data_IF_706462695447
#
_entry.id   IF_706462695447
#
_cell.length_a   1.000
_cell.length_b   1.000
_cell.length_c   1.000
_cell.angle_alpha   90.00
_cell.angle_beta   90.00
_cell.angle_gamma   90.00
#
_symmetry.space_group_name_H-M   'P 1'
#
loop_
_entity.id
_entity.type
_entity.pdbx_description
1 polymer ?
#
# COMPACT_ATOMS: atom_id res chain seq x y z
N UNK A 1 17.75 -2.87 -20.55
CA UNK A 1 17.61 -1.87 -19.36
C UNK A 1 16.15 -1.91 -19.30
N UNK A 2 15.66 -0.85 -20.27
CA UNK A 2 14.45 -0.44 -20.36
C UNK A 2 13.21 -1.41 -20.00
N UNK A 3 13.08 -2.81 -20.11
CA UNK A 3 12.29 -3.63 -20.16
C UNK A 3 12.94 -5.12 -19.13
N UNK A 4 13.62 -4.85 -18.27
CA UNK A 4 13.65 -5.73 -17.36
C UNK A 4 12.56 -5.18 -15.92
N UNK A 5 11.85 -6.59 -15.51
CA UNK A 5 10.88 -6.38 -14.45
C UNK A 5 11.16 -5.26 -13.69
N UNK A 6 11.96 -5.67 -13.10
CA UNK A 6 12.68 -5.04 -11.66
C UNK A 6 12.57 -2.94 -12.10
N UNK A 7 12.74 -2.79 -13.15
CA UNK A 7 12.96 -1.24 -13.59
C UNK A 7 11.77 -0.65 -13.16
N UNK A 8 10.30 -1.06 -13.45
CA UNK A 8 8.86 -1.06 -13.37
C UNK A 8 9.09 -1.27 -11.22
N UNK A 9 9.53 -1.63 -10.50
CA UNK A 9 9.26 -2.15 -9.35
C UNK A 9 10.15 -0.92 -8.70
N UNK A 10 11.37 -0.57 -8.88
CA UNK A 10 12.30 0.78 -8.73
C UNK A 10 11.47 1.81 -9.27
N UNK A 11 11.16 2.38 -10.23
CA UNK A 11 10.41 3.53 -10.57
C UNK A 11 9.23 3.76 -9.79
N UNK A 12 8.40 2.70 -9.21
CA UNK A 12 6.97 2.84 -8.91
C UNK A 12 7.25 3.49 -6.91
N UNK A 13 9.00 2.98 -5.96
CA UNK A 13 9.21 2.83 -5.21
C UNK A 13 9.58 4.55 -5.48
N UNK A 14 10.32 4.60 -6.50
CA UNK A 14 10.79 6.22 -6.53
C UNK A 14 9.90 7.18 -6.93
N UNK A 15 8.53 7.14 -7.44
CA UNK A 15 7.60 8.05 -7.93
C UNK A 15 6.82 8.07 -6.14
N UNK A 16 6.54 6.83 -5.57
CA UNK A 16 6.62 7.04 -4.21
C UNK A 16 6.85 8.20 -3.30
N UNK A 17 8.33 8.07 -3.04
CA UNK A 17 8.88 9.23 -2.58
C UNK A 17 8.75 10.77 -3.27
N UNK A 18 8.64 10.58 -4.41
CA UNK A 18 8.43 11.30 -4.69
C UNK A 18 7.19 12.09 -4.42
N UNK A 19 5.94 11.74 -4.31
CA UNK A 19 4.70 12.13 -3.38
C UNK A 19 4.93 12.27 -1.96
N UNK A 20 5.67 11.57 -1.30
CA UNK A 20 5.72 11.80 0.02
C UNK A 20 6.66 12.94 0.28
N UNK A 21 7.78 13.21 -0.47
CA UNK A 21 8.53 14.84 -0.36
C UNK A 21 7.13 15.94 -0.53
N UNK A 22 6.63 15.75 -1.46
CA UNK A 22 5.95 16.60 -2.36
C UNK A 22 4.64 16.93 -1.35
N UNK A 23 4.14 16.06 -0.44
CA UNK A 23 3.32 16.45 0.95
C UNK A 23 4.17 17.25 1.90
N UNK A 24 5.40 16.19 2.04
CA UNK A 24 6.06 17.15 3.10
C UNK A 24 6.01 18.96 2.68
N UNK A 25 5.98 19.40 1.80
CA UNK A 25 6.51 20.25 1.20
C UNK A 25 4.76 21.08 1.41
N UNK A 26 3.73 20.17 1.03
CA UNK A 26 2.39 20.98 1.47
C UNK A 26 1.95 20.82 2.85
N UNK A 27 2.62 20.20 3.56
CA UNK A 27 2.56 20.68 4.77
C UNK A 27 2.84 21.35 5.63
N UNK A 28 4.30 21.79 5.03
CA UNK A 28 5.20 22.84 5.41
C UNK A 28 4.60 24.64 4.34
N UNK A 29 4.08 24.36 3.41
CA UNK A 29 4.24 25.71 2.49
C UNK A 29 2.87 26.49 3.35
N UNK A 30 2.50 26.38 3.94
CA UNK A 30 1.07 27.42 4.53
C UNK A 30 0.33 27.40 3.20
N UNK A 31 0.13 27.27 1.98
CA UNK A 31 -0.42 27.05 1.27
C UNK A 31 -2.19 27.44 0.97
N UNK A 32 -2.56 28.17 0.69
CA UNK A 32 -4.17 28.16 0.82
C UNK A 32 -4.97 26.92 0.45
N UNK A 33 -4.34 25.82 -0.01
CA UNK A 33 -4.60 24.71 -0.81
C UNK A 33 -3.99 23.46 -0.15
N UNK A 34 -3.29 23.74 1.31
CA UNK A 34 -1.94 22.68 1.27
C UNK A 34 -3.41 21.21 2.06
N UNK A 35 -4.27 21.19 2.50
CA UNK A 35 -5.19 20.14 2.65
C UNK A 35 -5.60 19.31 1.20
N UNK A 36 -5.99 20.06 0.39
CA UNK A 36 -5.71 19.15 -1.24
C UNK A 36 -4.58 18.57 -1.65
N UNK A 37 -3.88 19.50 -1.57
CA UNK A 37 -2.03 18.73 -1.93
C UNK A 37 -1.92 17.56 -1.18
N UNK A 38 -1.68 17.56 -0.03
CA UNK A 38 -1.78 16.82 1.42
C UNK A 38 -2.40 15.47 0.76
N UNK A 39 -4.27 15.43 0.50
CA UNK A 39 -4.72 14.43 0.32
C UNK A 39 -4.42 14.20 -0.65
N UNK A 40 -4.23 14.69 -2.31
CA UNK A 40 -3.59 14.41 -3.56
C UNK A 40 -2.60 13.38 -3.55
N UNK A 41 -1.24 14.13 -2.44
CA UNK A 41 -0.01 12.84 -2.46
C UNK A 41 -0.24 11.73 -2.12
N UNK A 42 -1.03 11.76 -0.51
CA UNK A 42 -1.40 10.67 -0.42
C UNK A 42 -1.61 9.39 -1.26
N UNK A 43 -2.60 10.07 -1.63
CA UNK A 43 -3.56 9.38 -2.78
C UNK A 43 -2.58 8.77 -3.87
N UNK A 44 -1.63 9.63 -4.45
CA UNK A 44 -0.38 9.43 -4.97
C UNK A 44 0.64 8.19 -4.98
N UNK A 45 1.17 8.45 -3.63
CA UNK A 45 2.01 7.83 -2.66
C UNK A 45 1.28 6.19 -2.52
N UNK A 46 0.02 5.83 -1.72
CA UNK A 46 -0.41 4.69 -2.26
C UNK A 46 -0.50 4.28 -3.61
N UNK A 47 -0.85 4.87 -4.53
CA UNK A 47 -1.56 4.40 -5.87
C UNK A 47 0.36 3.71 -6.31
N UNK A 48 1.41 4.63 -5.84
CA UNK A 48 2.58 4.27 -6.08
C UNK A 48 3.08 2.74 -5.89
N UNK A 49 2.85 3.09 -4.66
CA UNK A 49 2.96 1.71 -3.59
C UNK A 49 3.04 0.52 -4.01
N UNK A 50 1.45 0.34 -4.05
CA UNK A 50 0.31 -0.35 -5.08
C UNK A 50 1.37 -0.80 -5.99
N UNK A 51 1.87 -0.18 -7.00
CA UNK A 51 2.20 -0.44 -8.02
C UNK A 51 3.76 -0.90 -7.99
N UNK A 52 4.18 -0.27 -7.04
CA UNK A 52 5.50 -1.42 -7.11
C UNK A 52 5.62 -2.62 -6.17
N UNK A 53 4.87 -2.79 -5.48
CA UNK A 53 4.00 -4.62 -4.99
C UNK A 53 3.88 -5.20 -5.79
N UNK A 54 3.16 -4.67 -7.39
CA UNK A 54 2.55 -5.52 -8.48
C UNK A 54 4.03 -5.72 -9.23
N UNK A 55 4.57 -4.84 -9.44
CA UNK A 55 5.95 -5.06 -9.82
C UNK A 55 6.92 -5.64 -9.35
N UNK A 56 7.37 -5.81 -8.19
CA UNK A 56 7.40 -7.14 -7.63
C UNK A 56 7.19 -8.81 -7.94
N UNK A 57 5.34 -8.84 -7.35
CA UNK A 57 5.31 -10.01 -7.63
C UNK A 57 5.41 -10.47 -9.06
N UNK A 58 5.24 -9.47 -10.20
CA UNK A 58 5.65 -9.95 -11.43
C UNK A 58 7.11 -9.97 -11.61
N UNK A 59 8.21 -9.70 -11.27
CA UNK A 59 9.59 -10.04 -10.93
C UNK A 59 9.72 -11.25 -10.30
N UNK A 60 8.58 -11.78 -9.16
CA UNK A 60 9.00 -13.49 -9.00
C UNK A 60 8.08 -14.60 -9.77
N UNK A 61 7.12 -13.66 -10.46
CA UNK A 61 6.15 -14.41 -11.31
C UNK A 61 7.09 -14.54 -12.11
N UNK A 62 8.02 -13.76 -12.67
CA UNK A 62 8.32 -14.09 -14.32
C UNK A 62 9.60 -14.83 -14.09
N UNK A 63 10.70 -14.68 -12.96
CA UNK A 63 11.45 -15.57 -12.46
C UNK A 63 11.21 -17.01 -12.34
N UNK A 64 9.92 -17.46 -11.89
CA UNK A 64 9.17 -18.91 -11.14
C UNK A 64 8.48 -19.17 -12.66
N UNK A 65 8.21 -18.68 -13.82
CA UNK A 65 7.49 -18.88 -14.95
C UNK A 65 6.36 -18.76 -15.06
N UNK A 66 5.75 -18.19 -13.86
CA UNK A 66 4.55 -18.51 -13.00
C UNK A 66 3.14 -18.36 -14.07
N UNK A 67 2.25 -18.95 -14.95
CA UNK A 67 1.18 -18.63 -15.79
C UNK A 67 0.52 -17.25 -15.01
N UNK A 68 0.56 -16.68 -14.39
CA UNK A 68 0.02 -15.53 -13.77
C UNK A 68 1.18 -14.25 -13.60
N UNK A 69 2.09 -14.40 -14.27
CA UNK A 69 3.30 -13.26 -14.84
C UNK A 69 2.69 -12.12 -15.41
N UNK A 70 1.36 -12.15 -15.89
CA UNK A 70 0.97 -10.80 -16.70
C UNK A 70 -0.47 -10.44 -15.94
N UNK A 71 -0.92 -10.97 -15.31
CA UNK A 71 -1.67 -10.58 -13.87
C UNK A 71 -1.83 -9.32 -13.85
N UNK A 72 -2.89 -8.37 -14.13
CA UNK A 72 -3.32 -7.02 -13.74
C UNK A 72 -3.01 -6.49 -12.14
N UNK A 73 -3.39 -7.26 -11.55
CA UNK A 73 -3.35 -6.62 -9.99
C UNK A 73 -3.08 -7.95 -9.04
N UNK A 74 -2.78 -7.38 -8.01
CA UNK A 74 -1.84 -7.68 -6.76
C UNK A 74 -2.59 -9.00 -6.17
N UNK A 75 -4.16 -8.85 -6.10
CA UNK A 75 -5.03 -9.70 -5.14
C UNK A 75 -4.90 -11.15 -6.34
N UNK A 76 -4.54 -11.20 -7.90
CA UNK A 76 -4.79 -12.14 -8.71
C UNK A 76 -3.47 -13.18 -8.74
N UNK A 77 -2.14 -12.73 -7.83
CA UNK A 77 -1.47 -13.03 -7.46
C UNK A 77 -0.74 -13.71 -6.07
N UNK A 78 -1.58 -13.12 -5.23
CA UNK A 78 -1.03 -13.00 -3.54
C UNK A 78 -1.95 -14.23 -3.47
N UNK A 79 -2.78 -15.02 -3.90
CA UNK A 79 -3.31 -16.27 -3.26
C UNK A 79 -2.90 -17.43 -2.83
N UNK A 80 -3.59 -18.18 -2.06
CA UNK A 80 -2.93 -19.58 -1.21
C UNK A 80 -2.98 -20.23 -2.61
N UNK A 81 -3.95 -20.23 -3.53
CA UNK A 81 -4.10 -21.02 -4.61
C UNK A 81 -2.72 -21.10 -5.59
N UNK A 82 -2.80 -19.44 -6.38
CA UNK A 82 -1.11 -19.37 -6.50
C UNK A 82 0.28 -19.72 -5.96
N UNK A 83 0.52 -19.73 -4.23
CA UNK A 83 1.05 -20.14 -4.02
C UNK A 83 1.70 -21.76 -3.71
N UNK A 84 0.08 -22.23 -3.89
CA UNK A 84 -0.03 -24.00 -4.07
C UNK A 84 0.67 -24.39 -5.10
N UNK A 85 0.33 -23.45 -6.92
CA UNK A 85 0.18 -24.33 -7.54
C UNK A 85 2.13 -24.04 -8.10
N UNK A 86 2.83 -22.94 -7.44
CA UNK A 86 3.64 -22.87 -7.43
C UNK A 86 4.75 -22.18 -6.11
N UNK A 87 5.23 -23.21 -5.24
CA UNK A 87 5.69 -22.66 -4.21
C UNK A 87 6.88 -21.94 -4.02
N UNK A 88 7.07 -20.70 -3.85
CA UNK A 88 8.05 -20.18 -3.63
C UNK A 88 8.53 -19.21 -2.42
N UNK A 89 9.58 -18.98 -1.38
CA UNK A 89 9.85 -18.37 -0.43
C UNK A 89 9.26 -17.30 -0.45
N UNK A 90 9.12 -16.08 -1.53
CA UNK A 90 9.47 -14.91 -1.71
C UNK A 90 7.69 -14.71 -1.71
N UNK A 91 7.12 -15.47 -2.21
CA UNK A 91 5.29 -15.84 -2.61
C UNK A 91 4.95 -16.03 -1.22
N UNK A 92 5.27 -16.97 -0.46
CA UNK A 92 4.73 -17.71 0.82
C UNK A 92 4.81 -16.23 1.75
N UNK A 93 5.95 -15.63 2.04
CA UNK A 93 5.99 -14.55 2.69
C UNK A 93 5.13 -13.18 2.63
N UNK A 94 4.88 -13.43 0.63
CA UNK A 94 4.19 -11.92 0.54
C UNK A 94 2.55 -12.41 0.67
N UNK A 95 2.35 -13.92 0.64
CA UNK A 95 0.43 -14.22 0.89
C UNK A 95 0.67 -14.04 2.17
N UNK A 96 1.23 -14.47 3.23
CA UNK A 96 1.28 -14.45 4.61
C UNK A 96 1.21 -13.22 5.43
N UNK A 97 2.31 -12.16 4.82
CA UNK A 97 1.87 -11.22 4.70
C UNK A 97 0.29 -10.17 3.97
N UNK A 98 0.02 -10.56 3.48
CA UNK A 98 -1.28 -9.82 2.86
C UNK A 98 -2.34 -10.60 3.83
N UNK A 99 -2.55 -11.86 4.12
CA UNK A 99 -2.87 -12.45 4.48
C UNK A 99 -3.57 -12.03 6.55
N UNK A 100 -2.60 -11.24 6.75
CA UNK A 100 -2.54 -11.25 8.31
C UNK A 100 -2.53 -9.61 8.33
N UNK A 101 -4.20 -9.20 8.52
CA UNK A 101 -4.71 -7.83 8.55
C UNK A 101 -3.71 -6.66 9.38
N UNK A 102 -2.80 -7.16 10.90
CA UNK A 102 -2.35 -6.14 11.16
C UNK A 102 -0.81 -5.78 10.30
N UNK A 103 -0.54 -6.40 9.24
CA UNK A 103 1.12 -6.04 8.48
C UNK A 103 0.64 -4.73 7.93
N UNK A 104 1.78 -4.11 7.93
CA UNK A 104 1.73 -3.21 6.51
C UNK A 104 1.24 -3.67 5.47
N UNK A 105 1.31 -4.49 4.80
CA UNK A 105 1.06 -5.13 4.16
C UNK A 105 -0.73 -5.11 3.49
N UNK A 106 -1.05 -5.80 4.45
CA UNK A 106 -2.64 -5.98 4.37
C UNK A 106 -3.02 -4.32 4.42
N UNK A 107 -2.55 -3.75 5.51
CA UNK A 107 -3.14 -2.30 5.67
C UNK A 107 -2.77 -1.40 4.28
N UNK A 108 -1.39 -1.56 3.42
CA UNK A 108 -1.61 -0.93 2.17
C UNK A 108 -2.55 -1.65 1.28
N UNK A 109 -2.82 -2.83 1.13
CA UNK A 109 -4.08 -3.53 -0.08
C UNK A 109 -5.27 -2.65 0.45
N UNK A 110 -6.00 -2.81 2.05
CA UNK A 110 -7.02 -2.09 2.25
C UNK A 110 -6.91 -0.82 1.88
N UNK A 111 -6.28 -0.05 2.16
CA UNK A 111 -6.11 1.10 2.13
C UNK A 111 -6.48 1.75 0.90
N UNK A 112 -5.42 0.54 -0.32
CA UNK A 112 -5.81 0.72 -1.93
C UNK A 112 -7.08 0.86 -2.32
N UNK A 113 -7.35 -0.10 -1.88
CA UNK A 113 -8.50 -0.40 -2.35
C UNK A 113 -10.00 0.54 -1.48
N UNK A 114 -9.99 1.12 -0.65
CA UNK A 114 -10.43 2.14 -0.06
C UNK A 114 -10.85 3.44 -1.13
N UNK A 115 -9.64 3.76 -1.80
CA UNK A 115 -9.60 4.30 -3.01
C UNK A 115 -11.06 4.84 -3.76
N UNK A 116 -11.81 3.36 -4.47
CA UNK A 116 -12.38 3.16 -5.06
C UNK A 116 -13.71 3.08 -4.49
N UNK A 117 -13.91 3.28 -3.41
CA UNK A 117 -14.85 3.37 -2.38
C UNK A 117 -16.28 4.81 -2.55
N UNK A 118 -17.32 4.71 -2.47
CA UNK A 118 -17.44 6.26 -2.71
C UNK A 118 -17.44 6.77 -0.90
N UNK A 119 -17.47 8.51 -0.98
CA UNK A 119 -17.36 9.23 0.07
C UNK A 119 -18.57 8.50 1.00
N UNK A 120 -18.30 8.08 2.02
CA UNK A 120 -18.96 7.08 3.33
C UNK A 120 -19.03 8.67 4.30
N UNK A 121 -20.53 8.58 4.82
CA UNK A 121 -21.07 9.94 5.82
C UNK A 121 -20.14 8.79 6.95
N UNK A 122 -19.96 10.33 8.04
CA UNK A 122 -19.40 9.16 9.28
C UNK A 122 -19.96 8.62 9.73
N UNK A 123 -19.31 7.98 10.27
CA UNK A 123 -20.34 6.90 11.12
C UNK A 123 -20.66 7.37 12.75
N UNK A 124 -22.22 7.30 13.03
CA UNK A 124 -22.58 8.17 14.12
C UNK A 124 -22.05 7.33 15.46
N UNK A 125 -21.40 7.68 15.76
CA UNK A 125 -21.35 6.93 17.39
C UNK A 125 -22.83 6.21 17.63
N UNK A 126 -22.81 5.15 17.73
CA UNK A 126 -24.27 5.01 19.05
C UNK A 126 -24.28 5.30 20.28
N UNK A 127 -24.72 6.48 20.44
CA UNK A 127 -25.12 6.94 21.54
C UNK A 127 -26.12 5.88 22.64
N UNK A 128 -25.42 5.25 23.50
CA UNK A 128 -26.76 4.60 24.58
C UNK A 128 -27.83 6.09 24.45
N UNK A 129 -29.14 5.74 24.65
CA UNK A 129 -30.18 7.05 25.01
C UNK A 129 -30.28 6.56 26.43
N UNK A 130 -29.73 5.87 27.23
CA UNK A 130 -29.74 5.90 28.49
C UNK A 130 -29.07 6.43 29.52
N UNK A 131 -28.01 6.89 28.98
CA UNK A 131 -26.86 8.14 29.35
C UNK A 131 -26.97 9.20 29.54
N UNK A 132 -27.32 9.58 30.77
CA UNK A 132 -27.59 11.72 31.05
C UNK A 132 -26.67 12.03 29.58
N UNK A 133 -27.22 12.90 28.83
CA UNK A 133 -26.31 14.00 27.68
C UNK A 133 -26.09 15.04 28.16
N UNK A 134 -24.37 14.51 28.93
CA UNK A 134 -23.42 15.47 28.28
C UNK A 134 -23.13 15.37 27.08
N UNK A 135 -23.68 16.90 26.05
CA UNK A 135 -23.43 16.87 24.68
C UNK A 135 -21.92 17.16 24.68
N UNK A 136 -21.37 16.05 24.65
CA UNK A 136 -19.42 15.97 24.43
C UNK A 136 -19.94 16.32 22.80
N UNK A 137 -19.25 17.72 22.33
CA UNK A 137 -19.02 17.64 20.44
C UNK A 137 -18.19 16.74 20.42
N UNK A 138 -18.46 15.39 20.03
CA UNK A 138 -17.76 14.24 19.40
C UNK A 138 -16.94 15.10 17.99
N UNK A 139 -15.86 15.40 18.62
CA UNK A 139 -15.06 15.55 17.31
C UNK A 139 -15.00 14.57 15.91
N UNK A 140 -15.44 14.42 15.10
CA UNK A 140 -15.89 13.39 14.08
C UNK A 140 -14.83 12.61 14.31
N UNK A 141 -14.82 11.54 15.03
CA UNK A 141 -13.95 10.13 15.03
C UNK A 141 -13.98 9.41 14.07
N UNK A 142 -13.76 10.22 12.55
CA UNK A 142 -13.81 9.30 11.50
C UNK A 142 -11.87 9.07 11.74
N UNK A 143 -11.53 7.62 11.34
CA UNK A 143 -10.34 7.11 11.51
C UNK A 143 -9.41 7.94 11.12
N UNK A 144 -7.89 8.37 11.55
CA UNK A 144 -7.22 9.46 11.52
C UNK A 144 -6.67 8.49 9.81
N UNK A 145 -7.00 9.97 8.87
CA UNK A 145 -6.22 9.60 7.55
C UNK A 145 -4.93 9.16 7.26
N UNK A 146 -4.46 8.00 7.18
CA UNK A 146 -3.14 7.55 6.62
C UNK A 146 -1.76 8.49 6.77
N UNK A 147 -0.76 8.43 8.12
CA UNK A 147 0.32 9.80 7.91
C UNK A 147 1.33 9.24 6.87
N UNK A 148 2.03 10.53 6.64
CA UNK A 148 3.24 10.35 6.14
C UNK A 148 4.33 9.53 6.04
N UNK A 149 4.44 9.38 7.41
CA UNK A 149 5.36 8.53 8.19
C UNK A 149 4.84 7.00 8.10
N UNK A 150 3.64 6.39 7.98
CA UNK A 150 3.14 5.13 7.73
C UNK A 150 3.64 4.94 6.56
N UNK A 151 3.06 5.62 5.39
CA UNK A 151 3.51 5.70 3.77
C UNK A 151 5.06 5.39 3.92
N UNK A 152 5.89 6.37 4.16
CA UNK A 152 7.43 6.31 4.02
C UNK A 152 7.46 4.66 5.20
N UNK A 153 7.74 4.58 5.99
CA UNK A 153 7.73 2.87 6.77
C UNK A 153 7.54 2.06 5.51
N UNK A 154 6.04 2.10 5.20
CA UNK A 154 5.54 0.70 3.86
C UNK A 154 6.55 0.98 2.60
N UNK A 155 7.12 2.23 2.36
CA UNK A 155 8.04 2.38 0.98
C UNK A 155 9.11 1.66 1.67
N UNK A 156 9.69 1.78 2.72
CA UNK A 156 11.24 0.74 3.21
C UNK A 156 11.10 -0.29 3.32
N UNK A 157 10.39 -0.71 3.74
CA UNK A 157 9.48 -2.24 4.02
C UNK A 157 9.71 -3.02 2.71
N UNK A 158 8.66 -2.25 1.95
CA UNK A 158 8.75 -2.92 0.56
C UNK A 158 9.85 -2.65 -0.01
N UNK A 159 10.95 -1.44 0.02
CA UNK A 159 12.28 -1.30 -0.39
C UNK A 159 13.25 -2.60 -0.08
N UNK A 160 13.52 -2.86 1.05
CA UNK A 160 13.68 -3.64 1.78
C UNK A 160 13.57 -5.44 1.34
N UNK A 161 12.09 -5.54 1.22
CA UNK A 161 11.67 -6.73 0.86
C UNK A 161 12.44 -6.93 -1.05
N UNK A 162 11.92 -6.44 -2.15
CA UNK A 162 12.50 -6.01 -3.28
C UNK A 162 13.83 -5.90 -3.32
N UNK A 163 15.07 -5.99 -2.08
CA UNK A 163 16.55 -5.80 -2.85
C UNK A 163 16.12 -7.48 -2.13
N UNK A 164 15.85 -7.75 -0.83
CA UNK A 164 16.39 -9.22 0.02
C UNK A 164 15.35 -10.01 -1.26
N UNK A 165 14.46 -10.24 -1.80
CA UNK A 165 14.00 -10.96 -2.66
C UNK A 165 15.35 -11.23 -3.81
N UNK A 166 15.54 -10.22 -4.57
CA UNK A 166 16.62 -10.12 -5.53
C UNK A 166 17.72 -10.79 -5.37
N UNK A 167 18.35 -10.59 -4.01
CA UNK A 167 19.59 -11.40 -3.70
C UNK A 167 19.36 -12.69 -3.70
N UNK A 168 18.07 -13.33 -2.66
CA UNK A 168 17.86 -15.08 -2.86
C UNK A 168 17.35 -15.01 -4.13
N UNK A 169 17.06 -14.61 -5.53
CA UNK A 169 16.81 -15.21 -7.02
C UNK A 169 17.98 -15.16 -7.84
N UNK A 170 18.91 -14.09 -7.03
CA UNK A 170 20.29 -14.11 -7.95
C UNK A 170 21.27 -15.02 -7.61
N UNK A 171 21.11 -15.63 -6.08
CA UNK A 171 22.08 -16.49 -5.86
C UNK A 171 21.75 -18.24 -5.76
N UNK A 172 20.51 -18.79 -6.86
CA UNK A 172 20.07 -19.36 -7.10
C UNK A 172 20.79 -19.93 -8.60
#
# INVERSE_FOLDING_TARGET
MAHELYTRTNQKIFFAGLSLESWRKAEEGRAMNAQALVQSEREAALFHLYGALLGLCHEIAGYYRLPEAGAPRVEQLLTPQVLAAAPSPELAELVELAQQGETWLAELLAAYQALFQPPQAPRQAKVDPTLPLITAVSVDEGEAPLGRDVLESWRQNLKSLALRFRETLSEC
#
